data_IF_290444139211
#
_entry.id   IF_290444139211
#
_cell.length_a   1.000
_cell.length_b   1.000
_cell.length_c   1.000
_cell.angle_alpha   90.00
_cell.angle_beta   90.00
_cell.angle_gamma   90.00
#
_symmetry.space_group_name_H-M   'P 1'
#
loop_
_entity.id
_entity.type
_entity.pdbx_description
1 polymer ?
#
# COMPACT_ATOMS: atom_id res chain seq x y z
N UNK A 1 17.44 19.57 10.05
CA UNK A 1 16.48 19.41 10.70
C UNK A 1 16.51 17.96 10.32
N UNK A 2 16.42 17.72 11.62
CA UNK A 2 16.00 15.82 11.59
C UNK A 2 14.66 15.93 11.59
N UNK A 3 14.18 14.79 10.71
CA UNK A 3 12.85 14.58 10.10
C UNK A 3 12.04 14.28 11.71
N UNK A 4 12.62 13.58 12.69
CA UNK A 4 12.07 13.74 14.08
C UNK A 4 11.54 15.38 14.43
N UNK A 5 12.61 16.44 13.61
CA UNK A 5 12.38 18.16 14.29
C UNK A 5 10.76 18.71 13.32
N UNK A 6 10.43 18.05 12.20
CA UNK A 6 9.77 18.41 11.33
C UNK A 6 8.31 17.66 11.60
N UNK A 7 8.27 16.53 11.64
CA UNK A 7 7.01 15.86 11.49
C UNK A 7 6.86 15.29 12.63
N UNK A 8 7.60 15.41 13.73
CA UNK A 8 6.70 15.01 15.08
C UNK A 8 6.91 16.56 16.31
N UNK A 9 5.88 16.65 17.11
CA UNK A 9 5.40 17.34 17.51
C UNK A 9 4.37 16.53 18.93
N UNK A 10 4.43 17.95 19.96
CA UNK A 10 3.36 17.94 21.22
C UNK A 10 2.21 18.45 20.41
N UNK A 11 1.06 18.34 21.46
CA UNK A 11 0.06 19.46 20.98
C UNK A 11 0.24 20.24 20.90
N UNK A 12 -0.46 21.33 19.97
CA UNK A 12 -0.17 22.86 20.23
C UNK A 12 -1.43 23.18 20.31
N UNK A 13 -2.89 22.74 19.78
CA UNK A 13 -3.55 23.35 19.98
C UNK A 13 -4.59 23.02 21.41
N UNK A 14 -5.32 24.14 21.56
CA UNK A 14 -5.94 24.44 22.83
C UNK A 14 -7.17 23.32 22.97
N UNK A 15 -7.57 23.24 24.25
CA UNK A 15 -8.36 21.01 24.64
C UNK A 15 -10.06 21.72 23.64
N UNK A 16 -10.17 22.92 23.60
CA UNK A 16 -11.69 23.44 22.55
C UNK A 16 -11.17 23.59 21.38
N UNK A 17 -9.94 23.52 21.18
CA UNK A 17 -9.71 23.75 19.28
C UNK A 17 -9.69 22.37 18.67
N UNK A 18 -9.08 21.03 19.52
CA UNK A 18 -8.75 19.79 19.21
C UNK A 18 -9.90 19.18 18.51
N UNK A 19 -10.31 17.95 16.95
CA UNK A 19 -10.90 17.38 17.08
C UNK A 19 -10.43 16.18 17.63
N UNK A 20 -11.13 15.89 18.77
CA UNK A 20 -11.25 14.40 19.35
C UNK A 20 -12.20 13.41 18.77
N UNK A 21 -10.82 12.13 18.39
CA UNK A 21 -11.88 11.02 18.06
C UNK A 21 -11.09 9.71 18.58
N UNK A 22 -11.64 8.84 18.49
CA UNK A 22 -11.25 7.16 18.58
C UNK A 22 -10.24 6.50 18.24
N UNK A 23 -10.27 6.31 16.94
CA UNK A 23 -9.12 5.78 16.29
C UNK A 23 -8.58 7.12 15.10
N UNK A 24 -7.88 6.98 15.10
CA UNK A 24 -7.09 8.25 13.48
C UNK A 24 -6.11 7.21 13.03
N UNK A 25 -6.64 7.05 11.61
CA UNK A 25 -6.12 6.06 10.54
C UNK A 25 -5.26 7.12 9.59
N UNK A 26 -4.14 7.45 9.40
CA UNK A 26 -3.32 8.14 8.43
C UNK A 26 -3.16 7.30 7.30
N UNK A 27 -3.98 7.69 6.14
CA UNK A 27 -3.87 7.05 5.00
C UNK A 27 -5.00 6.08 4.67
N UNK A 28 -5.75 6.44 3.95
CA UNK A 28 -6.83 5.94 2.96
C UNK A 28 -6.52 4.83 1.87
N UNK A 29 -5.60 4.22 1.98
CA UNK A 29 -5.15 3.09 1.15
C UNK A 29 -5.55 1.55 1.94
N UNK A 30 -5.43 0.31 1.11
CA UNK A 30 -6.55 -0.68 1.15
C UNK A 30 -5.91 -1.08 3.07
N UNK A 31 -4.72 -0.69 3.68
CA UNK A 31 -4.92 -0.92 4.95
C UNK A 31 -5.52 -0.41 5.88
N UNK A 32 -5.57 1.35 5.97
CA UNK A 32 -6.10 2.07 6.44
C UNK A 32 -7.63 1.71 6.33
N UNK A 33 -8.49 1.42 5.07
CA UNK A 33 -9.93 1.40 4.67
C UNK A 33 -10.76 -0.14 5.31
N UNK A 34 -9.37 -0.94 5.14
CA UNK A 34 -9.79 -2.25 5.67
C UNK A 34 -9.20 -2.34 7.62
N UNK A 35 -9.21 -1.23 8.17
CA UNK A 35 -8.69 -1.34 9.39
C UNK A 35 -9.85 -0.25 9.51
N UNK A 36 -10.36 0.64 9.09
CA UNK A 36 -11.71 1.31 9.11
C UNK A 36 -12.84 0.72 9.64
N UNK A 37 -13.12 -0.24 8.38
CA UNK A 37 -14.34 -1.17 8.23
C UNK A 37 -14.39 -1.94 9.18
N UNK A 38 -12.88 -2.75 9.79
CA UNK A 38 -12.47 -3.88 10.59
C UNK A 38 -13.67 -3.11 12.48
N UNK A 39 -12.82 -2.35 12.37
CA UNK A 39 -13.37 -1.30 13.90
C UNK A 39 -14.67 -1.26 13.40
N UNK A 40 -15.27 -0.48 12.34
CA UNK A 40 -16.67 -0.02 12.60
C UNK A 40 -17.91 -1.54 13.08
N UNK A 41 -17.12 -2.79 12.04
CA UNK A 41 -17.91 -3.72 12.37
C UNK A 41 -18.02 -4.60 13.51
N UNK A 42 -17.25 -4.13 14.79
CA UNK A 42 -17.42 -4.80 15.94
C UNK A 42 -17.37 -3.39 16.72
N UNK A 43 -17.92 -2.53 16.34
CA UNK A 43 -18.20 -1.84 17.42
C UNK A 43 -20.22 -1.47 16.99
N UNK A 44 -20.42 -2.11 16.15
CA UNK A 44 -21.13 -2.26 15.54
C UNK A 44 -22.68 -3.07 16.84
N UNK A 45 -21.90 -4.15 17.47
CA UNK A 45 -22.33 -4.82 18.23
C UNK A 45 -22.02 -4.34 19.67
N UNK A 46 -21.32 -3.13 20.14
CA UNK A 46 -20.76 -2.86 21.15
C UNK A 46 -20.87 -1.28 21.75
N UNK A 47 -22.04 -0.89 21.75
CA UNK A 47 -22.58 0.48 22.21
C UNK A 47 -21.66 1.05 23.30
N UNK A 48 -21.50 0.10 24.36
CA UNK A 48 -20.61 0.99 25.50
C UNK A 48 -19.21 0.89 24.91
N UNK A 49 -18.37 0.71 24.06
CA UNK A 49 -17.32 0.92 23.40
C UNK A 49 -16.95 2.03 22.60
N UNK A 50 -18.47 2.03 21.88
CA UNK A 50 -18.38 2.92 20.83
C UNK A 50 -18.88 4.37 21.70
N UNK A 51 -19.80 4.51 22.48
CA UNK A 51 -19.49 5.54 23.47
C UNK A 51 -18.37 6.23 23.80
N UNK A 52 -17.53 5.37 24.52
CA UNK A 52 -16.18 5.48 25.30
C UNK A 52 -15.39 6.26 23.75
N UNK A 53 -15.34 6.26 22.61
CA UNK A 53 -14.83 6.03 21.71
C UNK A 53 -15.36 7.90 21.00
N UNK A 54 -16.33 8.20 21.35
CA UNK A 54 -16.83 9.68 21.10
C UNK A 54 -17.64 9.66 20.49
N UNK A 55 -18.12 10.81 19.50
CA UNK A 55 -19.16 11.21 18.68
C UNK A 55 -18.20 10.40 17.17
N UNK A 56 -17.05 10.24 17.31
CA UNK A 56 -16.21 10.47 15.62
C UNK A 56 -15.89 8.80 16.27
N UNK A 57 -15.93 7.66 16.55
CA UNK A 57 -15.10 6.54 16.94
C UNK A 57 -13.91 5.97 16.24
N UNK A 58 -14.20 6.42 14.82
CA UNK A 58 -13.19 6.23 13.63
C UNK A 58 -12.87 7.42 12.70
N UNK A 59 -11.83 7.45 12.53
CA UNK A 59 -11.60 8.91 11.36
C UNK A 59 -10.36 8.44 10.15
N UNK A 60 -10.38 8.78 8.83
CA UNK A 60 -9.32 8.06 8.45
C UNK A 60 -8.87 9.30 7.76
N UNK A 61 -7.91 9.70 7.92
CA UNK A 61 -7.11 11.04 7.17
C UNK A 61 -6.30 11.09 5.79
N UNK A 62 -7.58 11.13 4.69
CA UNK A 62 -6.48 10.89 3.45
C UNK A 62 -6.36 12.13 2.46
N UNK A 63 -5.08 11.97 1.95
CA UNK A 63 -4.39 13.47 1.46
C UNK A 63 -5.18 13.44 -0.15
N UNK A 64 -5.30 12.36 -0.64
CA UNK A 64 -6.43 12.36 -1.73
C UNK A 64 -7.51 12.79 -2.01
N UNK A 65 -7.91 13.29 -3.21
CA UNK A 65 -9.19 13.84 -3.48
C UNK A 65 -10.14 13.28 -2.95
N UNK A 66 -10.00 11.74 -3.75
CA UNK A 66 -10.59 10.67 -3.03
C UNK A 66 -10.34 9.57 -2.53
N UNK A 67 -10.36 8.36 -2.15
CA UNK A 67 -9.63 7.40 -1.87
C UNK A 67 -9.29 6.85 -3.07
N UNK A 68 -7.96 6.23 -3.05
CA UNK A 68 -7.43 5.95 -4.25
C UNK A 68 -6.82 6.76 -5.60
N UNK A 69 -7.22 7.95 -5.27
CA UNK A 69 -6.56 8.38 -5.68
C UNK A 69 -5.02 8.78 -6.28
N UNK A 70 -4.14 8.01 -5.19
CA UNK A 70 -2.52 8.45 -5.14
C UNK A 70 -2.46 6.56 -5.04
N UNK A 71 -3.52 5.68 -5.36
CA UNK A 71 -3.13 4.27 -5.28
C UNK A 71 -2.42 3.78 -6.83
N UNK A 72 -1.19 3.07 -6.79
CA UNK A 72 -0.58 2.86 -8.37
C UNK A 72 -0.34 1.18 -7.63
N UNK A 73 -0.79 0.17 -8.24
CA UNK A 73 0.07 -1.56 -8.82
C UNK A 73 -0.61 -2.03 -9.94
N UNK A 74 0.55 -2.76 -10.43
CA UNK A 74 0.09 -3.57 -11.33
C UNK A 74 -1.36 -4.52 -10.97
N UNK A 75 -1.23 -5.31 -9.74
CA UNK A 75 -1.90 -5.74 -9.18
C UNK A 75 -3.36 -7.17 -9.35
N UNK A 76 -2.53 -8.27 -8.96
CA UNK A 76 -3.14 -9.49 -9.16
C UNK A 76 -2.93 -10.13 -8.14
N UNK A 77 -4.40 -10.38 -6.99
CA UNK A 77 -4.10 -10.00 -5.57
C UNK A 77 -5.05 -11.65 -5.26
N UNK A 78 -4.50 -12.53 -4.24
CA UNK A 78 -5.13 -13.07 -3.79
C UNK A 78 -6.24 -12.79 -3.38
N UNK A 79 -8.08 -13.06 -3.28
CA UNK A 79 -9.07 -12.60 -2.67
C UNK A 79 -9.02 -13.01 -1.43
N UNK A 80 -8.27 -13.53 -0.39
CA UNK A 80 -8.38 -14.43 0.83
C UNK A 80 -9.10 -13.23 1.74
N UNK A 81 -8.03 -12.16 1.57
CA UNK A 81 -8.12 -10.91 2.86
C UNK A 81 -9.45 -9.96 2.62
N UNK A 82 -9.98 -10.63 1.29
CA UNK A 82 -11.92 -9.69 0.96
C UNK A 82 -12.42 -10.99 1.73
N UNK A 83 -12.37 -12.00 1.60
CA UNK A 83 -13.23 -12.89 2.15
C UNK A 83 -12.75 -12.78 4.06
N UNK A 84 -12.10 -12.72 4.33
CA UNK A 84 -11.99 -12.36 5.94
C UNK A 84 -12.52 -11.03 6.24
N UNK A 85 -12.18 -9.73 5.40
CA UNK A 85 -12.97 -8.98 5.69
C UNK A 85 -14.62 -9.32 5.63
N UNK A 86 -15.29 -9.49 4.71
CA UNK A 86 -16.84 -9.72 3.94
C UNK A 86 -16.81 -10.95 3.67
N UNK A 87 -17.07 -11.94 5.09
CA UNK A 87 -17.30 -13.38 5.14
C UNK A 87 -18.51 -13.90 3.74
N UNK A 88 -19.88 -13.05 3.86
CA UNK A 88 -20.83 -13.16 3.32
C UNK A 88 -20.74 -13.06 1.76
N UNK A 89 -19.47 -12.13 1.35
CA UNK A 89 -19.55 -11.67 0.08
C UNK A 89 -18.44 -12.30 -0.77
N UNK A 90 -19.32 -13.25 -1.19
CA UNK A 90 -18.63 -13.63 -3.20
C UNK A 90 -18.41 -12.84 -4.08
N UNK A 91 -17.51 -13.48 -4.53
CA UNK A 91 -16.36 -12.57 -5.52
C UNK A 91 -17.62 -12.18 -6.73
N UNK A 92 -18.76 -12.87 -7.20
CA UNK A 92 -19.89 -13.11 -8.27
C UNK A 92 -20.88 -12.71 -7.77
N UNK A 93 -21.04 -12.46 -6.67
CA UNK A 93 -22.36 -11.60 -5.86
C UNK A 93 -22.64 -9.97 -6.29
N UNK A 94 -23.64 -9.68 -6.24
CA UNK A 94 -24.03 -8.07 -6.92
C UNK A 94 -23.70 -7.43 -5.79
N UNK A 95 -22.95 -6.48 -6.19
CA UNK A 95 -22.37 -5.37 -5.15
C UNK A 95 -21.01 -5.98 -4.40
N UNK A 96 -20.38 -6.80 -4.83
CA UNK A 96 -19.05 -7.71 -4.44
C UNK A 96 -17.91 -6.65 -5.21
N UNK A 97 -17.02 -7.12 -4.96
CA UNK A 97 -15.33 -6.29 -4.56
C UNK A 97 -15.18 -5.75 -6.08
N UNK A 98 -14.34 -4.83 -6.76
CA UNK A 98 -14.16 -4.42 -7.91
C UNK A 98 -13.24 -5.09 -8.55
N UNK A 99 -13.16 -6.38 -9.53
CA UNK A 99 -12.26 -6.95 -10.39
C UNK A 99 -12.19 -7.33 -11.95
N UNK A 100 -10.94 -7.45 -12.28
CA UNK A 100 -11.34 -8.03 -13.86
C UNK A 100 -11.44 -9.12 -13.99
N UNK A 101 -12.23 -10.20 -13.10
CA UNK A 101 -11.80 -11.91 -13.73
C UNK A 101 -10.87 -12.46 -12.59
N UNK A 102 -10.91 -13.79 -12.50
CA UNK A 102 -9.79 -14.67 -12.27
C UNK A 102 -8.60 -14.68 -13.27
N UNK A 103 -7.28 -15.23 -12.48
CA UNK A 103 -6.48 -15.11 -13.63
C UNK A 103 -6.58 -16.69 -14.45
N UNK A 104 -6.65 -16.31 -15.93
CA UNK A 104 -7.44 -17.49 -16.80
C UNK A 104 -6.06 -18.12 -17.19
N UNK A 105 -4.58 -17.67 -16.80
CA UNK A 105 -3.42 -17.78 -17.02
C UNK A 105 -2.34 -17.42 -16.89
N UNK A 106 -1.02 -17.73 -17.10
CA UNK A 106 0.32 -17.02 -17.10
C UNK A 106 1.28 -17.29 -17.38
N UNK A 107 2.11 -16.53 -17.69
CA UNK A 107 3.73 -16.70 -18.98
C UNK A 107 4.65 -16.44 -17.83
N UNK A 108 5.43 -16.69 -18.18
CA UNK A 108 6.74 -15.59 -17.75
C UNK A 108 7.88 -16.20 -18.97
N UNK A 109 8.41 -14.95 -19.01
CA UNK A 109 9.50 -14.63 -20.01
C UNK A 109 10.79 -14.61 -19.73
N UNK A 110 12.08 -15.08 -20.07
CA UNK A 110 13.44 -14.04 -19.99
C UNK A 110 13.27 -13.83 -21.28
N UNK A 111 13.87 -12.37 -21.12
CA UNK A 111 14.11 -11.32 -22.19
C UNK A 111 15.80 -11.27 -22.41
N UNK A 112 16.14 -12.15 -23.69
CA UNK A 112 17.63 -12.35 -24.00
C UNK A 112 17.93 -11.22 -24.58
N UNK A 113 17.51 -10.13 -25.42
CA UNK A 113 17.76 -8.44 -26.13
C UNK A 113 16.09 -8.19 -26.48
N UNK A 114 16.24 -7.30 -27.30
CA UNK A 114 15.02 -6.24 -27.34
C UNK A 114 15.04 -6.72 -28.72
N UNK A 115 15.36 -8.29 -29.14
CA UNK A 115 14.48 -8.71 -30.45
C UNK A 115 13.55 -10.34 -29.53
N UNK A 116 14.17 -11.23 -28.61
CA UNK A 116 13.93 -12.17 -28.28
C UNK A 116 13.94 -12.60 -27.25
N UNK A 117 12.60 -13.27 -26.82
CA UNK A 117 12.49 -13.57 -25.29
C UNK A 117 12.41 -15.15 -25.44
N UNK A 118 12.14 -16.09 -24.56
CA UNK A 118 12.16 -17.33 -24.70
C UNK A 118 11.35 -17.74 -23.21
N UNK A 119 10.42 -18.46 -23.22
CA UNK A 119 8.91 -18.85 -21.89
C UNK A 119 10.04 -19.64 -20.98
N UNK A 120 9.85 -19.20 -19.86
CA UNK A 120 9.95 -20.10 -19.12
C UNK A 120 8.85 -21.35 -18.62
N UNK A 121 9.45 -22.37 -19.06
CA UNK A 121 8.33 -23.55 -18.82
C UNK A 121 8.89 -24.89 -18.59
N UNK A 122 8.53 -24.90 -17.01
CA UNK A 122 7.22 -24.77 -16.60
C UNK A 122 7.23 -23.60 -15.87
N UNK A 123 5.73 -22.41 -15.49
CA UNK A 123 5.73 -21.65 -14.59
C UNK A 123 6.75 -21.36 -13.73
N UNK A 124 7.36 -20.98 -12.95
CA UNK A 124 7.94 -20.30 -11.99
C UNK A 124 7.22 -20.35 -10.94
N UNK A 125 7.23 -21.32 -9.76
CA UNK A 125 6.62 -21.22 -8.03
C UNK A 125 5.85 -19.99 -8.09
N UNK A 126 6.67 -19.26 -7.86
CA UNK A 126 6.27 -17.62 -7.09
C UNK A 126 5.27 -16.84 -8.51
N UNK A 127 5.55 -16.84 -9.62
CA UNK A 127 4.36 -16.74 -10.75
C UNK A 127 3.54 -17.47 -11.03
N UNK A 128 2.95 -18.34 -9.88
CA UNK A 128 1.64 -19.29 -9.91
C UNK A 128 0.25 -18.15 -9.66
N UNK A 129 -0.91 -18.20 -10.32
CA UNK A 129 -1.39 -16.92 -9.55
C UNK A 129 -3.09 -17.89 -9.86
N UNK A 130 -3.13 -19.23 -10.08
CA UNK A 130 -4.34 -20.29 -10.06
C UNK A 130 -4.92 -19.83 -8.15
N UNK A 131 -6.34 -19.26 -8.56
CA UNK A 131 -6.93 -18.59 -7.78
C UNK A 131 -7.18 -17.15 -7.02
N UNK A 132 -6.05 -16.69 -7.70
CA UNK A 132 -5.98 -15.01 -8.03
C UNK A 132 -6.70 -14.11 -8.78
N UNK A 133 -6.66 -13.15 -8.48
CA UNK A 133 -7.94 -11.87 -9.86
C UNK A 133 -7.07 -10.93 -10.14
N UNK A 134 -7.12 -10.51 -11.60
CA UNK A 134 -6.82 -8.95 -11.81
C UNK A 134 -8.02 -7.85 -11.35
N UNK A 135 -7.15 -7.09 -10.89
CA UNK A 135 -7.91 -5.47 -10.14
C UNK A 135 -7.34 -4.21 -10.70
N UNK A 136 -7.77 -3.29 -10.26
CA UNK A 136 -7.47 -1.94 -10.28
C UNK A 136 -7.46 -1.58 -8.69
N UNK A 137 -5.99 -1.63 -8.17
CA UNK A 137 -6.39 -0.81 -6.97
C UNK A 137 -6.79 0.35 -6.33
N UNK A 138 -7.09 1.38 -7.44
CA UNK A 138 -7.88 2.87 -7.46
C UNK A 138 -9.27 2.30 -7.38
N UNK A 139 -10.19 1.21 -7.75
CA UNK A 139 -11.50 0.79 -7.77
C UNK A 139 -11.60 0.18 -6.65
N UNK A 140 -10.70 -0.66 -6.29
CA UNK A 140 -10.79 -1.59 -4.69
C UNK A 140 -10.60 -0.77 -3.97
N UNK A 141 -9.99 0.40 -3.83
CA UNK A 141 -9.89 1.23 -2.47
C UNK A 141 -11.21 2.27 -2.75
N UNK A 142 -11.82 2.74 -4.11
CA UNK A 142 -13.19 3.17 -3.96
C UNK A 142 -14.04 2.78 -3.06
N UNK A 143 -13.96 1.41 -4.07
CA UNK A 143 -15.07 0.58 -3.19
C UNK A 143 -15.22 0.68 -1.32
N UNK A 144 -13.95 0.28 -1.19
CA UNK A 144 -13.39 0.29 0.02
C UNK A 144 -13.49 1.37 0.86
N UNK A 145 -13.66 2.45 0.55
CA UNK A 145 -13.69 3.65 1.06
C UNK A 145 -15.25 4.10 1.26
N UNK A 146 -16.32 3.42 -0.04
CA UNK A 146 -17.72 3.77 0.47
C UNK A 146 -18.34 2.70 1.30
N UNK A 147 -17.24 1.56 1.25
CA UNK A 147 -17.98 0.85 2.24
C UNK A 147 -17.32 0.67 4.00
N UNK A 148 -16.26 1.95 3.99
CA UNK A 148 -16.32 2.26 5.52
C UNK A 148 -17.31 3.78 5.71
N UNK A 149 -17.52 3.92 4.79
CA UNK A 149 -18.72 5.70 5.38
C UNK A 149 -19.79 4.75 5.53
N UNK A 150 -20.22 3.66 4.55
CA UNK A 150 -21.21 2.94 4.88
C UNK A 150 -21.64 2.62 6.54
N UNK A 151 -20.61 1.93 6.84
CA UNK A 151 -20.12 1.40 8.50
C UNK A 151 -20.50 2.73 9.55
N UNK A 152 -20.17 3.64 8.99
CA UNK A 152 -19.60 4.98 9.50
C UNK A 152 -18.65 5.48 10.11
N UNK A 153 -17.45 5.13 9.18
CA UNK A 153 -16.27 5.95 9.32
C UNK A 153 -16.21 7.22 9.14
N UNK A 154 -15.45 8.36 9.52
CA UNK A 154 -15.55 9.08 9.00
C UNK A 154 -14.57 9.45 7.90
N UNK A 155 -14.91 9.83 6.81
CA UNK A 155 -13.60 9.53 6.09
C UNK A 155 -13.06 11.25 5.37
N UNK A 156 -11.61 11.80 5.96
CA UNK A 156 -11.37 13.20 5.74
C UNK A 156 -10.54 13.32 4.55
N UNK A 157 -10.89 13.63 3.35
CA UNK A 157 -10.71 13.25 2.06
C UNK A 157 -9.61 14.45 1.96
N UNK A 158 -8.51 14.76 1.22
CA UNK A 158 -7.92 16.32 0.57
C UNK A 158 -7.18 16.60 2.21
N UNK A 159 -6.93 15.94 2.82
CA UNK A 159 -6.31 15.95 4.56
C UNK A 159 -5.03 15.10 4.90
N UNK A 160 -3.99 16.30 4.66
CA UNK A 160 -2.90 15.56 5.29
C UNK A 160 -2.31 15.34 6.28
N UNK A 161 -2.12 14.34 7.39
CA UNK A 161 -1.44 13.82 8.50
C UNK A 161 0.38 14.70 8.48
N UNK A 162 0.24 16.29 9.04
CA UNK A 162 1.34 16.62 8.60
C UNK A 162 2.50 16.23 9.61
N UNK A 163 1.82 16.00 11.15
CA UNK A 163 2.87 15.96 12.20
C UNK A 163 2.15 14.87 12.98
N UNK A 164 3.04 13.77 13.31
CA UNK A 164 2.35 12.80 14.02
C UNK A 164 2.69 13.54 15.54
N UNK A 165 1.92 13.61 16.81
CA UNK A 165 1.47 13.95 18.24
C UNK A 165 2.17 13.09 19.03
N UNK A 166 3.15 13.31 19.70
CA UNK A 166 4.39 12.48 20.60
C UNK A 166 4.20 12.97 22.15
N UNK A 167 3.83 12.21 23.26
CA UNK A 167 3.86 13.22 24.28
C UNK A 167 4.48 11.78 24.85
N UNK A 168 5.67 11.87 26.00
CA UNK A 168 6.65 10.80 27.02
C UNK A 168 6.78 9.51 25.99
N UNK A 169 6.91 9.98 25.09
CA UNK A 169 6.88 8.18 23.74
C UNK A 169 6.04 7.62 23.53
N UNK A 170 4.46 7.94 23.54
CA UNK A 170 3.21 8.08 23.64
C UNK A 170 2.62 8.79 22.50
N UNK A 171 2.28 7.50 21.33
CA UNK A 171 1.77 8.68 20.38
C UNK A 171 -0.20 9.21 20.53
N UNK A 172 -0.58 10.12 20.50
CA UNK A 172 -1.63 11.02 20.83
C UNK A 172 -2.52 11.08 19.62
N UNK A 173 -1.76 11.10 18.34
CA UNK A 173 -2.55 11.83 16.97
C UNK A 173 -1.97 12.15 16.24
N UNK A 174 -2.35 12.79 15.28
CA UNK A 174 -1.78 13.74 14.18
C UNK A 174 -2.38 15.33 13.90
N UNK A 175 -1.37 15.87 13.65
CA UNK A 175 -1.94 17.51 13.44
C UNK A 175 -2.03 17.49 11.55
N UNK A 176 -3.37 17.73 11.04
CA UNK A 176 -3.33 17.96 9.76
C UNK A 176 -2.55 18.74 9.13
N UNK A 177 -2.53 18.98 7.84
CA UNK A 177 -1.84 20.08 7.29
C UNK A 177 -2.54 21.40 6.86
N UNK A 178 -1.64 22.33 7.23
CA UNK A 178 -2.14 23.74 6.29
C UNK A 178 -2.69 24.11 5.45
N UNK A 179 -3.94 24.95 5.12
CA UNK A 179 -4.35 25.27 4.05
C UNK A 179 -3.78 26.80 3.57
N UNK A 180 -3.87 27.35 2.31
CA UNK A 180 -4.02 28.84 2.13
C UNK A 180 -2.51 29.13 1.93
N UNK A 181 -1.41 28.57 1.77
CA UNK A 181 -0.10 28.68 1.71
C UNK A 181 0.32 29.01 0.83
N UNK A 182 1.55 29.79 -0.11
CA UNK A 182 2.13 29.84 -0.91
C UNK A 182 3.20 29.28 -1.58
N UNK A 183 4.23 29.73 -2.22
CA UNK A 183 5.19 28.78 -2.67
C UNK A 183 5.99 29.10 -2.09
N UNK A 184 6.53 30.31 -1.47
CA UNK A 184 7.35 30.64 -0.37
C UNK A 184 7.30 30.16 1.34
N UNK A 185 5.48 29.74 1.40
CA UNK A 185 5.43 28.99 2.62
C UNK A 185 4.59 30.16 3.85
N UNK A 186 4.78 31.26 2.58
CA UNK A 186 3.57 32.60 3.37
C UNK A 186 2.15 32.16 3.48
N UNK A 187 1.82 32.67 4.14
CA UNK A 187 0.15 32.70 4.52
C UNK A 187 -0.77 33.46 3.33
N UNK A 188 -1.48 32.95 2.76
CA UNK A 188 -2.43 33.59 1.66
C UNK A 188 -3.72 34.50 2.78
N UNK A 189 -4.96 34.99 1.94
CA UNK A 189 -5.96 35.88 2.93
C UNK A 189 -6.87 34.40 2.50
N UNK A 190 -6.41 32.91 2.46
CA UNK A 190 -7.43 31.88 2.93
C UNK A 190 -6.73 30.91 4.20
N UNK A 191 -5.75 31.66 4.48
CA UNK A 191 -5.04 30.85 5.73
C UNK A 191 -5.59 29.96 6.42
N UNK A 192 -5.42 28.82 6.26
CA UNK A 192 -6.17 28.04 7.69
C UNK A 192 -5.04 26.91 8.06
N UNK A 193 -4.73 27.22 9.68
CA UNK A 193 -3.94 26.64 10.05
C UNK A 193 -4.42 25.09 10.36
N UNK A 194 -3.92 23.98 10.33
CA UNK A 194 -3.72 22.83 10.63
C UNK A 194 -4.27 22.50 12.01
N UNK A 195 -5.33 21.39 12.42
CA UNK A 195 -5.39 21.40 13.64
C UNK A 195 -4.88 19.96 14.15
N UNK A 196 -4.80 19.57 15.48
CA UNK A 196 -4.46 18.98 16.00
C UNK A 196 -5.80 17.36 16.20
N UNK A 197 -5.57 16.52 15.66
CA UNK A 197 -6.54 15.51 15.66
C UNK A 197 -6.33 14.60 16.64
N UNK A 198 -6.59 14.80 17.91
CA UNK A 198 -6.22 13.78 19.03
C UNK A 198 -6.73 12.49 19.23
N UNK A 199 -6.27 11.28 18.91
CA UNK A 199 -6.91 9.88 19.39
C UNK A 199 -6.53 9.30 20.43
N UNK A 200 -7.45 7.95 20.75
CA UNK A 200 -6.91 6.92 21.66
C UNK A 200 -5.98 6.16 21.01
N UNK A 201 -5.97 5.66 19.61
CA UNK A 201 -5.50 4.93 18.94
C UNK A 201 -5.21 5.87 17.22
N UNK A 202 -3.88 5.61 17.07
CA UNK A 202 -2.76 6.32 16.04
C UNK A 202 -3.14 5.19 14.77
N UNK A 203 -3.53 4.90 13.89
CA UNK A 203 -2.76 4.15 12.73
C UNK A 203 -1.85 4.31 11.67
N UNK A 204 -0.83 4.30 11.13
CA UNK A 204 -0.01 4.54 9.82
C UNK A 204 -0.31 3.49 9.24
N UNK A 205 -0.63 3.94 8.21
CA UNK A 205 -1.33 3.40 7.02
C UNK A 205 -1.33 4.10 5.74
N UNK A 206 0.02 5.17 5.87
CA UNK A 206 0.44 6.05 4.97
C UNK A 206 0.73 5.04 3.47
N UNK A 207 1.48 3.61 3.52
CA UNK A 207 2.15 3.16 2.28
C UNK A 207 3.35 3.35 2.16
N UNK A 208 3.67 3.17 1.26
CA UNK A 208 5.57 3.51 1.03
C UNK A 208 5.94 4.37 1.60
N UNK A 209 6.97 4.49 2.09
CA UNK A 209 7.79 5.28 2.69
C UNK A 209 7.41 6.83 2.97
N UNK A 210 6.15 6.51 3.42
CA UNK A 210 5.33 7.37 4.68
C UNK A 210 6.54 8.36 5.65
N UNK A 211 5.93 9.51 5.26
CA UNK A 211 6.81 10.51 5.95
C UNK A 211 6.55 10.57 7.42
N UNK A 212 5.48 10.68 8.13
CA UNK A 212 4.92 10.33 9.63
C UNK A 212 5.87 8.72 9.94
N UNK A 213 5.45 8.22 9.35
CA UNK A 213 6.01 6.39 9.61
C UNK A 213 7.47 6.27 9.60
N UNK A 214 8.23 7.02 8.49
CA UNK A 214 9.52 7.51 9.09
C UNK A 214 9.81 8.42 10.23
N UNK A 215 9.05 9.30 10.57
CA UNK A 215 9.38 9.73 11.64
C UNK A 215 8.82 9.19 12.95
N UNK A 216 8.06 8.12 13.02
CA UNK A 216 7.67 7.39 14.25
C UNK A 216 9.05 6.20 14.29
N UNK A 217 9.33 5.65 13.40
CA UNK A 217 10.61 4.35 13.54
C UNK A 217 11.56 5.29 13.79
N UNK A 218 11.87 6.40 13.39
CA UNK A 218 13.57 6.70 14.01
C UNK A 218 13.10 7.28 15.38
N UNK A 219 11.71 8.19 15.80
CA UNK A 219 11.65 8.90 16.83
C UNK A 219 11.65 8.09 18.09
N UNK A 220 10.83 6.83 17.99
CA UNK A 220 10.22 5.88 18.61
C UNK A 220 11.01 4.72 18.58
N UNK A 221 12.48 4.55 17.73
CA UNK A 221 13.44 3.77 17.56
C UNK A 221 12.72 2.30 17.24
N UNK A 222 12.02 2.12 16.16
CA UNK A 222 11.04 0.82 16.10
C UNK A 222 11.95 -0.04 15.17
N UNK A 223 13.02 0.39 14.77
CA UNK A 223 13.77 -0.22 13.80
C UNK A 223 14.96 -0.91 14.42
N UNK A 224 15.20 -0.59 15.49
CA UNK A 224 16.72 -0.67 15.79
C UNK A 224 17.43 -2.61 16.16
N UNK A 225 16.33 -3.29 15.93
CA UNK A 225 16.12 -4.92 15.78
C UNK A 225 16.26 -5.45 14.26
N UNK A 226 15.67 -3.91 13.45
CA UNK A 226 15.72 -4.62 11.99
C UNK A 226 16.39 -4.19 10.90
N UNK A 227 16.44 -4.90 9.51
CA UNK A 227 17.58 -4.80 8.67
C UNK A 227 16.95 -3.44 8.32
N UNK A 228 17.57 -2.44 7.35
CA UNK A 228 17.40 -1.48 6.39
C UNK A 228 16.18 -1.63 5.62
N UNK A 229 14.86 -1.21 5.40
CA UNK A 229 14.31 -1.19 3.98
C UNK A 229 15.18 -1.11 2.90
N UNK A 230 14.51 -1.69 1.78
CA UNK A 230 15.75 -1.69 0.57
C UNK A 230 13.85 -1.18 -0.16
N UNK A 231 14.04 -0.94 -1.41
CA UNK A 231 13.38 -0.20 -1.81
C UNK A 231 13.16 -0.20 -3.58
N UNK A 232 12.60 -0.25 -4.43
CA UNK A 232 12.12 -0.65 -5.55
C UNK A 232 11.14 0.75 -6.19
N UNK A 233 11.04 0.96 -7.35
CA UNK A 233 10.92 1.71 -8.16
C UNK A 233 10.02 1.08 -9.20
N UNK A 234 8.55 1.23 -9.46
CA UNK A 234 7.84 0.58 -10.42
C UNK A 234 7.15 1.88 -10.82
N UNK A 235 7.23 1.73 -12.34
CA UNK A 235 6.28 2.90 -13.58
C UNK A 235 5.52 1.42 -13.92
N UNK A 236 4.27 2.59 -14.17
CA UNK A 236 2.94 1.65 -14.53
C UNK A 236 2.58 2.69 -15.80
N UNK A 237 2.12 2.25 -16.66
CA UNK A 237 0.38 2.56 -17.71
C UNK A 237 -0.24 1.52 -17.75
N UNK A 238 -1.39 2.15 -18.32
CA UNK A 238 -2.28 1.50 -18.47
C UNK A 238 -2.88 2.04 -19.94
N UNK A 239 -3.34 1.22 -20.92
CA UNK A 239 -3.28 0.98 -22.45
C UNK A 239 -4.76 0.38 -22.81
N UNK A 240 -5.99 1.10 -23.46
CA UNK A 240 -6.24 0.20 -24.64
C UNK A 240 -6.00 -0.41 -25.43
N UNK A 241 -6.50 -1.55 -25.72
CA UNK A 241 -6.01 -2.35 -26.77
C UNK A 241 -6.60 -3.32 -27.68
N UNK A 242 -6.47 -3.08 -28.95
CA UNK A 242 -7.77 -3.29 -29.65
C UNK A 242 -7.94 -5.37 -29.35
N UNK A 243 -6.76 -5.72 -29.12
CA UNK A 243 -7.00 -7.27 -29.07
C UNK A 243 -7.33 -7.50 -27.45
N UNK A 244 -8.14 -8.20 -27.05
CA UNK A 244 -7.92 -8.41 -25.08
C UNK A 244 -6.57 -9.27 -24.97
N UNK A 245 -6.42 -9.21 -23.98
CA UNK A 245 -5.18 -10.16 -23.44
C UNK A 245 -6.04 -11.44 -22.43
N UNK A 246 -5.29 -12.66 -22.30
CA UNK A 246 -5.92 -13.38 -22.25
C UNK A 246 -5.17 -13.69 -20.55
N UNK A 247 -4.32 -13.80 -20.67
CA UNK A 247 -3.02 -14.29 -19.45
C UNK A 247 -2.41 -13.04 -18.79
N UNK A 248 -1.73 -13.12 -17.68
CA UNK A 248 -0.60 -12.57 -17.30
C UNK A 248 0.37 -12.85 -17.26
N UNK A 249 1.46 -11.47 -17.81
CA UNK A 249 2.56 -12.02 -18.50
C UNK A 249 3.52 -11.34 -17.27
N UNK A 250 4.94 -11.96 -17.16
CA UNK A 250 5.77 -11.29 -16.64
C UNK A 250 7.15 -11.68 -17.66
N UNK A 251 8.16 -10.43 -17.29
CA UNK A 251 9.08 -10.78 -17.72
C UNK A 251 10.44 -10.55 -17.08
N UNK A 252 11.35 -10.76 -16.86
CA UNK A 252 12.78 -11.04 -16.65
C UNK A 252 14.31 -10.42 -17.48
N UNK A 253 15.07 -10.08 -17.13
CA UNK A 253 16.09 -10.02 -18.00
C UNK A 253 16.10 -8.48 -18.77
N UNK A 254 16.36 -8.59 -19.95
CA UNK A 254 16.25 -7.10 -20.60
C UNK A 254 14.94 -6.38 -20.18
N UNK A 255 15.20 -5.08 -20.26
CA UNK A 255 16.67 -3.57 -20.69
C UNK A 255 17.57 -3.92 -19.39
N UNK A 256 17.25 -4.81 -18.28
CA UNK A 256 17.99 -4.70 -17.13
C UNK A 256 19.17 -5.18 -17.49
N UNK A 257 20.05 -4.26 -17.23
CA UNK A 257 21.68 -5.07 -17.24
C UNK A 257 21.99 -5.79 -16.37
N UNK A 258 22.92 -7.14 -16.91
CA UNK A 258 23.12 -8.26 -16.13
C UNK A 258 24.24 -8.08 -15.56
N UNK A 259 25.10 -7.59 -15.80
CA UNK A 259 26.80 -7.36 -15.44
C UNK A 259 26.38 -6.45 -13.88
N UNK A 260 26.77 -7.39 -12.95
CA UNK A 260 26.83 -7.54 -11.87
C UNK A 260 27.27 -5.79 -11.11
N UNK A 261 28.06 -5.00 -11.78
CA UNK A 261 28.25 -3.45 -12.06
C UNK A 261 27.61 -2.62 -11.97
N UNK A 262 26.09 -2.98 -12.43
CA UNK A 262 25.13 -2.17 -12.62
C UNK A 262 23.86 -2.11 -11.45
N UNK A 263 24.27 -3.07 -10.54
CA UNK A 263 23.35 -3.66 -9.44
C UNK A 263 21.84 -3.78 -10.22
N UNK A 264 21.49 -4.18 -11.49
CA UNK A 264 20.13 -3.79 -11.77
C UNK A 264 19.20 -5.20 -11.88
N UNK A 265 18.21 -4.75 -11.00
CA UNK A 265 17.43 -6.46 -10.33
C UNK A 265 15.87 -5.79 -11.03
N UNK A 266 15.14 -6.49 -11.12
CA UNK A 266 13.65 -6.29 -11.77
C UNK A 266 13.33 -6.69 -12.81
N UNK A 267 12.12 -6.46 -13.27
CA UNK A 267 11.01 -6.79 -14.24
C UNK A 267 9.86 -6.52 -14.62
N UNK A 268 9.68 -6.95 -15.28
CA UNK A 268 8.18 -6.69 -15.92
C UNK A 268 6.76 -7.30 -15.63
N UNK A 269 5.43 -6.53 -15.88
CA UNK A 269 4.00 -6.91 -15.68
C UNK A 269 3.54 -6.36 -16.98
N UNK A 270 2.33 -7.17 -17.66
CA UNK A 270 1.50 -7.34 -18.53
C UNK A 270 0.29 -7.92 -18.19
N UNK A 271 -0.51 -7.39 -17.67
CA UNK A 271 -2.08 -7.72 -16.72
C UNK A 271 -3.27 -7.74 -17.49
N UNK A 272 -4.13 -8.50 -18.43
CA UNK A 272 -5.11 -8.05 -18.57
C UNK A 272 -6.52 -7.26 -17.59
N UNK A 273 -7.26 -6.16 -17.98
CA UNK A 273 -7.81 -5.52 -17.48
C UNK A 273 -9.64 -5.41 -18.30
N UNK A 274 -9.95 -6.76 -18.81
CA UNK A 274 -10.89 -6.96 -19.13
C UNK A 274 -12.24 -6.66 -18.30
N UNK A 275 -13.31 -6.18 -19.03
CA UNK A 275 -15.18 -5.85 -18.38
C UNK A 275 -15.58 -6.22 -19.73
N UNK A 276 -16.37 -7.07 -19.58
CA UNK A 276 -17.37 -7.26 -20.31
C UNK A 276 -18.15 -5.67 -20.75
N UNK A 277 -18.43 -5.43 -22.29
CA UNK A 277 -19.06 -4.45 -22.78
C UNK A 277 -17.54 -3.04 -22.62
N UNK A 278 -16.69 -3.28 -22.17
CA UNK A 278 -15.40 -2.03 -22.19
C UNK A 278 -14.74 -2.39 -23.26
N UNK A 279 -13.99 -1.44 -23.94
CA UNK A 279 -12.52 -1.58 -24.61
C UNK A 279 -11.20 -2.31 -23.95
N UNK A 280 -11.28 -3.10 -24.46
CA UNK A 280 -9.87 -4.21 -23.31
C UNK A 280 -9.01 -2.81 -22.95
N UNK A 281 -8.30 -3.13 -22.15
CA UNK A 281 -7.22 -3.08 -21.27
C UNK A 281 -6.15 -3.51 -20.99
N UNK A 282 -4.90 -3.41 -20.76
CA UNK A 282 -3.88 -3.71 -19.72
C UNK A 282 -3.34 -3.32 -19.45
N UNK A 283 -2.67 -3.73 -18.16
CA UNK A 283 -2.17 -2.92 -17.06
C UNK A 283 -0.38 -3.17 -17.47
N UNK A 284 0.44 -2.36 -17.74
CA UNK A 284 1.69 -2.49 -18.22
C UNK A 284 2.81 -2.03 -17.68
N UNK A 285 4.11 -2.67 -17.02
CA UNK A 285 4.80 -1.53 -16.19
C UNK A 285 6.32 -2.36 -16.34
N UNK A 286 6.90 -1.65 -15.40
CA UNK A 286 8.19 -2.27 -15.27
C UNK A 286 9.02 -1.97 -13.93
N UNK A 287 9.33 -2.67 -12.92
CA UNK A 287 10.29 -2.35 -11.84
C UNK A 287 11.95 -2.84 -12.01
N UNK A 288 12.35 -1.74 -11.02
CA UNK A 288 13.73 -1.70 -10.83
C UNK A 288 13.94 -1.59 -9.27
N UNK A 289 14.78 -2.02 -8.84
CA UNK A 289 15.15 -1.91 -7.35
C UNK A 289 16.05 -0.91 -7.46
N UNK A 290 15.88 0.76 -6.19
CA UNK A 290 16.71 1.06 -6.02
C UNK A 290 17.88 1.42 -5.49
N UNK A 291 18.75 -0.05 -5.87
CA UNK A 291 20.10 -0.05 -4.99
C UNK A 291 20.77 -0.05 -6.33
N UNK A 292 20.29 0.01 -7.73
CA UNK A 292 21.18 0.21 -8.82
C UNK A 292 22.50 1.22 -8.89
N UNK A 293 23.32 0.94 -9.56
CA UNK A 293 24.72 2.09 -9.45
C UNK A 293 24.88 2.49 -10.06
N UNK A 294 23.82 2.69 -11.23
CA UNK A 294 24.28 3.40 -12.59
C UNK A 294 23.24 5.00 -12.05
N UNK A 295 23.67 6.10 -11.68
CA UNK A 295 22.83 7.53 -11.49
C UNK A 295 22.13 7.39 -12.87
N UNK A 296 22.02 7.26 -14.24
CA UNK A 296 21.42 7.60 -15.34
C UNK A 296 20.47 6.52 -15.14
N UNK A 297 20.14 5.61 -14.73
CA UNK A 297 18.93 4.91 -15.05
C UNK A 297 18.05 5.70 -14.39
N UNK A 298 17.05 5.11 -15.56
CA UNK A 298 15.36 5.95 -15.75
C UNK A 298 14.28 4.63 -15.69
N UNK A 299 13.86 4.30 -14.73
CA UNK A 299 12.96 2.96 -14.84
C UNK A 299 11.69 3.72 -15.93
N UNK A 300 11.29 4.67 -16.04
CA UNK A 300 10.65 5.20 -16.98
C UNK A 300 11.12 5.28 -18.55
N UNK A 301 12.50 5.09 -18.95
CA UNK A 301 12.67 5.05 -20.41
C UNK A 301 13.31 3.63 -19.98
N UNK A 302 13.26 2.52 -19.01
CA UNK A 302 13.87 1.10 -19.23
C UNK A 302 11.86 0.90 -19.76
N UNK A 303 10.93 1.31 -19.20
CA UNK A 303 9.51 0.82 -19.12
C UNK A 303 9.59 1.21 -20.94
N UNK A 304 9.74 2.23 -21.59
CA UNK A 304 9.95 3.05 -22.80
C UNK A 304 10.35 1.85 -23.46
N UNK A 305 11.70 1.67 -23.83
CA UNK A 305 12.51 0.51 -24.38
C UNK A 305 11.71 -1.03 -24.11
N UNK A 306 11.38 -1.23 -23.29
CA UNK A 306 10.29 -2.45 -22.96
C UNK A 306 9.46 -2.79 -24.18
N UNK A 307 8.82 -1.70 -24.13
CA UNK A 307 7.57 -1.04 -25.63
C UNK A 307 7.97 -1.95 -26.53
N UNK A 308 9.00 -2.03 -26.93
CA UNK A 308 9.54 -1.80 -28.42
C UNK A 308 10.11 -3.11 -28.67
N UNK A 309 9.89 -3.98 -27.85
CA UNK A 309 10.63 -5.80 -27.82
C UNK A 309 8.99 -5.98 -28.37
N UNK A 310 9.08 -7.08 -29.87
CA UNK A 310 8.08 -7.78 -30.83
C UNK A 310 7.18 -8.50 -29.88
N UNK A 311 7.41 -8.52 -28.90
CA UNK A 311 6.09 -9.39 -28.01
C UNK A 311 5.32 -8.77 -27.44
N UNK A 312 5.68 -7.36 -26.84
CA UNK A 312 5.02 -6.35 -26.50
C UNK A 312 4.43 -5.59 -27.29
N UNK A 313 5.49 -4.59 -27.99
CA UNK A 313 4.82 -3.83 -29.39
C UNK A 313 3.62 -4.69 -30.38
N UNK A 314 3.36 -6.16 -30.20
CA UNK A 314 2.09 -6.47 -30.64
C UNK A 314 1.11 -6.49 -29.72
N UNK A 315 1.07 -6.32 -28.46
CA UNK A 315 -0.04 -6.27 -27.93
C UNK A 315 -0.75 -5.32 -27.57
N UNK A 316 0.49 -3.38 -28.01
CA UNK A 316 0.18 -2.52 -27.96
C UNK A 316 -0.01 -2.16 -29.08
N UNK A 317 0.41 -2.70 -30.30
CA UNK A 317 -0.17 -2.23 -31.53
C UNK A 317 -1.54 -1.51 -32.12
N UNK A 318 -1.93 0.00 -32.51
CA UNK A 318 -3.07 0.34 -32.69
C UNK A 318 -3.70 1.06 -31.29
N UNK A 319 -2.84 0.21 -29.97
CA UNK A 319 -3.42 0.72 -28.62
C UNK A 319 -3.30 2.43 -28.77
N UNK A 320 -3.70 2.96 -27.30
CA UNK A 320 -3.81 4.01 -27.01
C UNK A 320 -3.30 4.05 -25.36
N UNK A 321 -2.81 4.91 -24.81
CA UNK A 321 -2.12 4.95 -23.06
C UNK A 321 -3.29 5.68 -22.98
N UNK A 322 -4.02 5.58 -22.03
CA UNK A 322 -5.07 6.23 -21.23
C UNK A 322 -4.61 6.99 -19.45
N UNK A 323 -3.50 5.88 -19.12
CA UNK A 323 -2.80 6.22 -17.64
C UNK A 323 -1.42 6.26 -17.37
N UNK A 324 -0.80 6.76 -16.62
CA UNK A 324 0.20 6.71 -16.26
C UNK A 324 0.53 6.92 -15.04
N UNK A 325 1.68 6.37 -14.09
CA UNK A 325 2.11 6.65 -12.66
C UNK A 325 3.44 5.79 -12.61
N UNK A 326 3.68 6.17 -11.25
CA UNK A 326 5.06 5.39 -10.81
C UNK A 326 4.62 5.23 -8.91
N UNK A 327 5.66 4.70 -8.48
CA UNK A 327 5.30 4.37 -6.92
C UNK A 327 6.40 3.62 -6.51
N UNK A 328 7.19 3.98 -5.46
CA UNK A 328 7.97 3.19 -4.59
C UNK A 328 7.32 1.84 -4.38
N UNK A 329 8.02 0.42 -4.24
CA UNK A 329 7.81 -1.06 -3.58
C UNK A 329 8.35 -0.66 -2.30
N UNK A 330 8.07 -1.62 -1.25
CA UNK A 330 9.30 -2.09 -0.10
C UNK A 330 9.67 -3.09 0.14
N UNK A 331 11.07 -3.78 -0.02
CA UNK A 331 11.49 -4.96 -1.04
C UNK A 331 12.36 -5.80 -0.26
N UNK A 332 12.48 -5.46 1.06
CA UNK A 332 12.98 -5.97 2.46
C UNK A 332 12.58 -6.99 3.00
N UNK A 333 11.38 -7.30 2.56
CA UNK A 333 10.69 -8.37 3.14
C UNK A 333 10.84 -8.59 4.78
N UNK A 334 11.02 -9.74 5.16
CA UNK A 334 10.41 -10.19 6.78
C UNK A 334 11.62 -9.54 7.48
N UNK A 335 13.18 -9.70 7.32
CA UNK A 335 14.39 -8.86 7.74
C UNK A 335 14.19 -7.47 7.88
N UNK A 336 13.53 -6.55 7.08
CA UNK A 336 13.33 -5.33 7.57
C UNK A 336 11.82 -4.53 7.99
N UNK A 337 11.01 -5.66 8.85
CA UNK A 337 10.34 -5.40 9.41
C UNK A 337 10.60 -4.62 10.46
N UNK A 338 10.03 -3.59 10.92
CA UNK A 338 10.03 -2.76 11.93
C UNK A 338 9.14 -3.79 13.22
N UNK A 339 9.49 -3.34 14.48
CA UNK A 339 8.24 -2.95 15.72
C UNK A 339 7.10 -2.27 15.00
N UNK A 340 6.16 -3.08 15.37
CA UNK A 340 4.88 -3.02 14.31
C UNK A 340 3.48 -1.70 15.34
N UNK A 341 4.45 -1.99 16.40
CA UNK A 341 3.87 -0.57 17.43
C UNK A 341 4.25 0.38 18.38
N UNK A 342 3.61 0.97 18.54
CA UNK A 342 4.24 2.17 20.56
C UNK A 342 2.90 1.97 20.96
N UNK A 343 3.23 2.41 22.26
CA UNK A 343 2.10 3.38 23.06
C UNK A 343 1.19 4.54 22.50
N UNK A 344 0.16 3.86 21.78
CA UNK A 344 -0.89 4.54 20.89
C UNK A 344 -0.56 4.31 19.83
N UNK A 345 -0.24 3.31 19.52
CA UNK A 345 -0.01 3.71 17.53
C UNK A 345 0.37 1.87 17.06
N UNK A 346 -0.18 2.06 15.76
CA UNK A 346 0.43 0.67 15.25
C UNK A 346 0.70 1.09 13.30
N UNK A 347 1.53 0.23 12.80
CA UNK A 347 1.90 0.64 11.57
C UNK A 347 1.04 -0.93 10.74
N UNK A 348 0.52 -0.29 9.56
CA UNK A 348 0.38 -1.54 8.25
C UNK A 348 0.44 -1.12 6.93
N UNK A 349 0.76 -2.42 6.63
CA UNK A 349 0.65 -2.65 5.50
C UNK A 349 2.10 -2.23 4.36
N UNK A 350 1.94 -1.83 3.53
CA UNK A 350 3.41 -1.23 2.92
C UNK A 350 3.91 -0.01 3.48
N UNK A 351 3.27 0.78 4.62
CA UNK A 351 4.40 1.56 5.66
C UNK A 351 5.39 0.78 6.68
N UNK A 352 4.67 -0.44 6.81
CA UNK A 352 5.72 -1.62 7.54
C UNK A 352 6.58 -2.41 6.94
N UNK A 353 6.35 -2.10 5.93
CA UNK A 353 7.29 -3.27 4.30
C UNK A 353 6.56 -4.45 4.30
N UNK A 354 5.35 -4.96 4.50
CA UNK A 354 4.14 -5.95 3.78
C UNK A 354 4.03 -6.31 3.05
N UNK A 355 5.32 -6.32 2.12
CA UNK A 355 5.45 -6.97 0.94
C UNK A 355 6.12 -8.50 0.53
N UNK A 356 5.40 -9.33 -0.12
CA UNK A 356 6.08 -10.21 -0.81
C UNK A 356 6.62 -10.21 -2.15
N UNK A 357 7.88 -10.09 -2.12
CA UNK A 357 8.37 -9.28 -3.88
C UNK A 357 8.59 -10.54 -4.43
N UNK A 358 9.38 -11.99 -3.79
CA UNK A 358 9.09 -12.71 -5.10
C UNK A 358 8.01 -13.16 -5.83
N UNK A 359 6.35 -13.12 -4.86
CA UNK A 359 5.25 -13.26 -5.16
C UNK A 359 4.67 -11.90 -6.09
N UNK A 360 5.36 -10.87 -5.89
CA UNK A 360 4.74 -9.70 -6.38
C UNK A 360 3.65 -8.88 -6.03
N UNK A 361 3.21 -9.10 -4.30
CA UNK A 361 2.20 -8.96 -3.87
C UNK A 361 2.01 -8.57 -2.28
N UNK A 362 0.79 -7.09 -2.61
CA UNK A 362 0.91 -6.69 -1.13
C UNK A 362 -0.62 -6.26 -1.07
N UNK A 363 -1.06 -6.10 -1.45
CA UNK A 363 -2.59 -5.99 -1.34
C UNK A 363 -3.13 -6.34 -0.48
N UNK A 364 -3.54 -7.63 -0.75
CA UNK A 364 -4.02 -8.53 0.24
C UNK A 364 -3.25 -8.37 1.79
N UNK A 365 -2.12 -8.63 1.76
CA UNK A 365 -1.22 -7.95 3.07
C UNK A 365 -1.35 -6.97 3.79
N UNK A 366 -1.43 -6.02 2.67
CA UNK A 366 -2.27 -4.56 3.69
C UNK A 366 -3.82 -4.24 4.41
N UNK A 367 -4.84 -5.11 3.52
CA UNK A 367 -5.98 -5.87 4.19
C UNK A 367 -5.79 -6.41 4.96
N UNK A 368 -5.20 -7.36 5.31
CA UNK A 368 -5.51 -8.05 6.27
C UNK A 368 -4.59 -7.60 7.41
N UNK A 369 -3.59 -7.01 7.25
CA UNK A 369 -2.44 -6.22 8.22
C UNK A 369 -3.66 -5.02 9.07
N UNK A 370 -4.31 -4.43 8.19
CA UNK A 370 -5.43 -3.76 8.69
C UNK A 370 -6.83 -4.00 9.52
N UNK A 371 -6.94 -5.30 8.93
CA UNK A 371 -8.21 -6.15 10.00
C UNK A 371 -7.63 -6.33 11.21
N UNK A 372 -6.33 -6.93 11.34
CA UNK A 372 -5.61 -7.35 12.20
C UNK A 372 -5.02 -5.94 13.58
N UNK A 373 -5.34 -4.99 12.86
CA UNK A 373 -4.92 -4.14 13.77
C UNK A 373 -6.02 -3.19 14.53
N UNK A 374 -6.87 -3.61 13.34
CA UNK A 374 -8.67 -3.01 14.04
C UNK A 374 -8.75 -3.96 15.38
N UNK A 375 -8.74 -5.26 15.04
CA UNK A 375 -9.29 -6.39 16.05
C UNK A 375 -8.00 -6.16 17.50
N UNK A 376 -6.86 -5.34 17.17
CA UNK A 376 -5.95 -5.54 18.45
C UNK A 376 -6.46 -4.03 19.30
N UNK A 377 -6.94 -3.03 18.36
CA UNK A 377 -7.06 -2.10 18.55
C UNK A 377 -8.23 -2.17 19.88
N UNK A 378 -9.41 -2.68 19.29
CA UNK A 378 -10.48 -2.51 19.59
C UNK A 378 -10.52 -3.45 20.51
N UNK A 379 -9.57 -4.71 21.03
CA UNK A 379 -9.53 -5.83 21.90
C UNK A 379 -8.95 -4.48 23.38
N UNK A 380 -8.00 -4.02 22.70
CA UNK A 380 -7.25 -3.25 23.81
C UNK A 380 -7.89 -1.95 24.37
N UNK A 381 -8.57 -1.19 23.67
CA UNK A 381 -9.29 0.32 24.25
C UNK A 381 -10.50 -0.08 24.80
N UNK A 382 -11.09 -1.68 24.22
CA UNK A 382 -12.43 -2.35 25.29
C UNK A 382 -11.90 -2.41 26.70
N UNK A 383 -10.46 -2.80 26.91
CA UNK A 383 -10.28 -3.56 28.09
C UNK A 383 -9.50 -2.34 28.97
N UNK A 384 -9.73 -1.00 28.46
CA UNK A 384 -8.98 0.24 28.74
C UNK A 384 -7.09 0.57 28.57
N UNK A 385 -7.14 -0.27 27.68
CA UNK A 385 -5.34 -0.56 27.72
C UNK A 385 -5.28 0.61 25.97
N UNK A 386 -3.82 1.20 26.11
CA UNK A 386 -3.15 1.53 24.84
C UNK A 386 -1.87 0.76 24.41
N UNK A 387 -1.94 -0.60 25.19
CA UNK A 387 -0.45 -0.99 24.62
C UNK A 387 -0.91 -2.05 23.46
N UNK A 388 -0.79 -1.65 22.14
CA UNK A 388 -1.13 -2.67 21.32
C UNK A 388 0.08 -3.72 20.67
N UNK A 389 0.95 -3.69 21.76
CA UNK A 389 1.87 -5.14 21.82
C UNK A 389 1.48 -6.12 20.76
N UNK A 390 0.18 -6.87 21.02
CA UNK A 390 -0.47 -8.41 21.09
C UNK A 390 -0.44 -8.15 19.25
N UNK A 391 -0.40 -6.91 18.01
CA UNK A 391 -0.37 -6.43 17.05
C UNK A 391 0.74 -7.46 16.42
N UNK A 392 2.07 -7.25 17.02
CA UNK A 392 3.65 -7.82 16.42
C UNK A 392 3.20 -9.32 16.48
N UNK A 393 2.73 -10.16 16.93
CA UNK A 393 2.13 -11.50 16.94
C UNK A 393 1.02 -11.99 16.28
N UNK A 394 -0.20 -10.79 16.42
CA UNK A 394 -1.28 -11.35 15.48
C UNK A 394 -0.39 -10.62 14.05
N UNK A 395 0.44 -10.76 13.65
CA UNK A 395 0.97 -10.28 11.98
C UNK A 395 1.71 -11.59 11.55
N UNK A 396 2.94 -11.98 12.81
CA UNK A 396 3.88 -12.89 12.19
C UNK A 396 3.22 -14.40 12.50
N UNK A 397 1.80 -14.22 13.22
CA UNK A 397 0.92 -15.75 12.97
C UNK A 397 0.11 -15.73 11.76
N UNK A 398 0.01 -14.90 11.21
CA UNK A 398 -0.83 -14.61 10.21
C UNK A 398 0.06 -15.28 8.88
N UNK A 399 -1.18 -15.61 7.98
CA UNK A 399 -0.49 -15.52 6.49
C UNK A 399 0.46 -14.34 6.08
N UNK A 400 0.30 -13.43 6.81
CA UNK A 400 1.41 -12.31 6.17
C UNK A 400 2.82 -12.52 7.01
N UNK A 401 3.17 -12.94 8.23
CA UNK A 401 4.14 -13.12 9.06
C UNK A 401 4.92 -14.66 8.18
N UNK A 402 3.83 -15.38 7.92
CA UNK A 402 4.59 -16.86 7.62
C UNK A 402 5.11 -16.60 6.00
N UNK A 403 4.36 -16.16 5.00
CA UNK A 403 4.43 -15.51 3.56
C UNK A 403 6.07 -15.19 3.61
N UNK A 404 5.90 -13.50 4.36
CA UNK A 404 7.41 -13.05 4.33
C UNK A 404 8.30 -13.96 5.19
N UNK A 405 8.30 -15.08 6.12
CA UNK A 405 9.29 -15.47 6.57
C UNK A 405 9.80 -17.06 5.23
N UNK A 406 9.10 -17.33 4.50
CA UNK A 406 8.91 -18.63 3.66
C UNK A 406 9.99 -17.53 2.32
N UNK A 407 9.65 -16.35 2.35
CA UNK A 407 10.78 -15.78 1.32
C UNK A 407 11.56 -15.00 1.81
N UNK A 408 12.16 -14.88 2.92
CA UNK A 408 12.86 -14.05 3.75
C UNK A 408 14.05 -13.90 3.27
N UNK A 409 14.75 -15.09 2.47
CA UNK A 409 16.08 -15.09 2.02
C UNK A 409 16.20 -14.48 0.32
N UNK A 410 14.99 -14.52 0.04
CA UNK A 410 15.08 -13.93 -1.59
C UNK A 410 16.11 -13.40 -2.36
N UNK A 411 16.14 -12.43 -1.40
CA UNK A 411 16.80 -10.84 -2.31
C UNK A 411 18.65 -11.28 -2.02
N UNK A 412 18.67 -11.01 -0.92
CA UNK A 412 20.08 -11.14 -0.47
C UNK A 412 21.11 -11.84 -1.66
N UNK A 413 20.98 -13.10 -2.33
CA UNK A 413 21.63 -13.87 -3.55
C UNK A 413 21.56 -12.59 -4.16
N UNK A 414 20.93 -11.63 -4.78
CA UNK A 414 20.97 -10.38 -5.63
C UNK A 414 21.67 -9.17 -5.75
N UNK A 415 22.26 -9.04 -4.24
CA UNK A 415 22.76 -7.64 -3.70
C UNK A 415 24.59 -7.57 -4.59
N UNK A 416 24.70 -8.77 -5.12
CA UNK A 416 26.18 -8.18 -5.74
C UNK A 416 25.55 -7.79 -7.52
N UNK A 417 24.24 -8.05 -7.71
CA UNK A 417 23.85 -8.02 -9.42
C UNK A 417 23.89 -9.17 -10.07
#
# INVERSE_FOLDING_TARGET
MSPSEEFVGPITDAEEDRIEVGVAIVGGGQAGMACAIRLMQLLEDDPATTERLGEVPVAVIEKGRVAGAHQLSGAVMNPVSIGQLFPDLGPDDEGSWPHYGPVGGERVYFMLNSKRAVPLVPTPPPFRNHGNYVISVAELNRWLAEKAEEAGAYVLSETVGAKLLVEEGRVLGVRTGDKGRDRSGGEKGNFEPGSDVVAKATVLAEGNWGHLTGAALSTLNLASNSDPQVWALGVKEVWEVERPLDKVIHTLGWPLRPQGKYREFGGSWIYPMNREGETPKVSIGYVAGLDYADVRLSVHDVLQEFKLHPLVRKILEGGKRVAWGAKAIPEGGYWALPKLHAPGMVICGDAAGMVNVPKLKGVHYAIESGRLAAETIYSQLKAGSSDFSAYDDAVHDSDIGKDLYESRNMKQPFERG
#
